data_IF_743749729895
#
_entry.id   IF_743749729895
#
_cell.length_a   1.000
_cell.length_b   1.000
_cell.length_c   1.000
_cell.angle_alpha   90.00
_cell.angle_beta   90.00
_cell.angle_gamma   90.00
#
_symmetry.space_group_name_H-M   'P 1'
#
loop_
_entity.id
_entity.type
_entity.pdbx_description
1 polymer ?
#
# COMPACT_ATOMS: atom_id res chain seq x y z
N UNK A 1 20.25 -37.90 10.11
CA UNK A 1 20.84 -36.88 9.07
C UNK A 1 20.00 -37.97 8.29
N UNK A 2 19.23 -38.51 7.83
CA UNK A 2 18.46 -39.53 6.73
C UNK A 2 17.12 -38.03 6.75
N UNK A 3 16.67 -38.24 7.77
CA UNK A 3 15.32 -37.45 8.20
C UNK A 3 14.99 -35.87 7.47
N UNK A 4 16.44 -35.12 8.26
CA UNK A 4 16.81 -34.28 6.92
C UNK A 4 16.60 -33.75 5.61
N UNK A 5 17.64 -34.88 4.98
CA UNK A 5 17.31 -35.07 3.49
C UNK A 5 16.26 -35.39 3.51
N UNK A 6 15.32 -36.29 3.77
CA UNK A 6 14.32 -36.34 3.40
C UNK A 6 12.98 -34.39 3.41
N UNK A 7 13.00 -34.14 4.94
CA UNK A 7 12.90 -32.80 4.88
C UNK A 7 13.14 -31.88 4.16
N UNK A 8 14.34 -31.48 3.52
CA UNK A 8 15.02 -30.65 2.64
C UNK A 8 14.44 -31.12 1.18
N UNK A 9 14.57 -32.41 0.64
CA UNK A 9 14.15 -32.55 -0.60
C UNK A 9 12.43 -32.34 -0.52
N UNK A 10 11.73 -32.70 0.65
CA UNK A 10 10.39 -32.68 0.45
C UNK A 10 9.87 -30.65 0.42
N UNK A 11 10.73 -29.89 0.89
CA UNK A 11 10.17 -28.53 0.84
C UNK A 11 10.95 -28.19 -0.16
N UNK A 12 12.43 -28.81 -1.11
CA UNK A 12 12.44 -28.13 -1.88
C UNK A 12 11.35 -28.49 -3.09
N UNK A 13 10.81 -29.90 -3.43
CA UNK A 13 9.34 -30.21 -4.44
C UNK A 13 8.19 -29.43 -4.24
N UNK A 14 7.75 -28.97 -2.72
CA UNK A 14 6.62 -28.38 -2.37
C UNK A 14 7.13 -26.40 -3.22
N UNK A 15 8.42 -26.15 -2.45
CA UNK A 15 8.49 -24.69 -3.11
C UNK A 15 8.93 -24.46 -4.71
N UNK A 16 9.30 -25.39 -5.76
CA UNK A 16 9.09 -25.59 -6.78
C UNK A 16 7.88 -25.63 -7.49
N UNK A 17 6.90 -26.26 -6.78
CA UNK A 17 5.21 -26.86 -7.31
C UNK A 17 4.54 -25.50 -6.83
N UNK A 18 4.73 -24.93 -5.79
CA UNK A 18 4.33 -23.41 -5.46
C UNK A 18 4.87 -22.35 -6.22
N UNK A 19 6.33 -22.33 -6.73
CA UNK A 19 6.66 -21.28 -7.13
C UNK A 19 6.63 -21.26 -8.48
N UNK A 20 6.32 -22.57 -9.31
CA UNK A 20 5.61 -22.69 -10.93
C UNK A 20 4.47 -22.87 -10.54
N UNK A 21 3.61 -22.84 -10.04
CA UNK A 21 1.91 -22.54 -9.63
C UNK A 21 2.09 -20.77 -9.63
N UNK A 22 2.91 -19.89 -8.87
CA UNK A 22 2.85 -19.31 -8.86
C UNK A 22 3.05 -18.18 -10.55
N UNK A 23 3.96 -18.67 -11.18
CA UNK A 23 4.80 -18.25 -12.31
C UNK A 23 3.95 -18.52 -13.41
N UNK A 24 2.80 -19.39 -13.23
CA UNK A 24 1.88 -19.76 -14.62
C UNK A 24 0.52 -19.22 -14.67
N UNK A 25 0.05 -18.93 -12.82
CA UNK A 25 -1.42 -18.70 -12.68
C UNK A 25 -0.98 -16.69 -13.07
N UNK A 26 -1.96 -15.94 -13.36
CA UNK A 26 -1.92 -14.93 -14.05
C UNK A 26 -1.97 -13.74 -12.65
N UNK A 27 -1.83 -14.10 -11.62
CA UNK A 27 -1.50 -13.03 -10.37
C UNK A 27 -1.51 -13.39 -9.37
N UNK A 28 0.00 -14.03 -9.66
CA UNK A 28 0.94 -14.87 -7.98
C UNK A 28 2.12 -13.54 -7.66
N UNK A 29 2.07 -12.58 -7.75
CA UNK A 29 3.09 -11.93 -7.27
C UNK A 29 3.76 -12.79 -5.86
N UNK A 30 5.15 -12.59 -5.19
CA UNK A 30 5.36 -13.57 -3.96
C UNK A 30 5.27 -11.43 -3.18
N UNK A 31 4.03 -12.14 -1.95
CA UNK A 31 3.61 -11.24 -1.59
C UNK A 31 4.16 -9.75 -0.80
N UNK A 32 3.99 -8.89 -1.86
CA UNK A 32 4.27 -7.45 -2.12
C UNK A 32 3.15 -6.80 -2.30
N UNK A 33 2.10 -6.18 -1.95
CA UNK A 33 1.04 -5.58 -2.12
C UNK A 33 0.15 -6.51 -2.76
N UNK A 34 -0.72 -7.16 -1.89
CA UNK A 34 -2.15 -7.95 -1.69
C UNK A 34 -2.67 -6.65 -2.67
N UNK A 35 -3.32 -6.77 -4.08
CA UNK A 35 -4.44 -6.44 -4.98
C UNK A 35 -5.06 -7.36 -4.36
N UNK A 36 -6.20 -6.76 -3.53
CA UNK A 36 -6.79 -6.76 -2.48
C UNK A 36 -8.33 -6.64 -4.23
N UNK A 37 -9.01 -7.85 -4.57
CA UNK A 37 -9.97 -7.54 -5.60
C UNK A 37 -10.77 -6.54 -4.63
N UNK A 38 -10.81 -5.12 -6.14
CA UNK A 38 -11.63 -4.19 -5.49
C UNK A 38 -12.59 -4.64 -5.21
N UNK A 39 -13.45 -4.33 -3.75
CA UNK A 39 -14.88 -4.94 -3.75
C UNK A 39 -15.70 -4.00 -4.29
N UNK A 40 -17.26 -4.89 -4.57
CA UNK A 40 -17.76 -4.28 -5.86
C UNK A 40 -18.36 -2.75 -5.34
N UNK A 41 -18.27 -2.20 -5.93
CA UNK A 41 -18.81 -0.50 -5.53
C UNK A 41 -19.75 -0.48 -4.85
N UNK A 42 -19.93 -0.73 -3.55
CA UNK A 42 -20.98 -0.78 -2.71
C UNK A 42 -21.40 1.23 -2.95
N UNK A 43 -22.51 1.29 -2.38
CA UNK A 43 -23.22 2.55 -2.71
C UNK A 43 -22.83 3.20 -1.53
N UNK A 44 -21.23 4.27 -1.87
CA UNK A 44 -21.11 4.66 -0.65
C UNK A 44 -21.67 6.01 -0.70
N UNK A 45 -21.44 6.52 0.67
CA UNK A 45 -22.54 7.37 1.03
C UNK A 45 -21.57 8.61 0.95
N UNK A 46 -22.12 9.89 0.73
CA UNK A 46 -21.47 11.51 0.10
C UNK A 46 -20.26 11.59 1.43
N UNK A 47 -20.34 11.41 2.46
CA UNK A 47 -18.96 11.25 3.27
C UNK A 47 -18.23 10.37 3.15
N UNK A 48 -18.56 8.79 3.07
CA UNK A 48 -17.13 8.07 2.48
C UNK A 48 -16.61 8.31 1.36
N UNK A 49 -16.52 8.92 0.33
CA UNK A 49 -16.12 9.23 -0.58
C UNK A 49 -14.30 10.15 -0.22
N UNK A 50 -13.39 8.95 -0.94
CA UNK A 50 -12.48 8.98 -1.29
C UNK A 50 -11.69 10.11 -1.49
N UNK A 51 -12.72 11.19 -2.54
CA UNK A 51 -11.81 12.05 -3.07
C UNK A 51 -12.52 13.39 -2.06
N UNK A 52 -13.39 13.34 -1.41
CA UNK A 52 -13.75 14.72 0.04
C UNK A 52 -12.47 14.06 0.96
N UNK A 53 -12.11 13.13 1.21
CA UNK A 53 -11.21 12.93 2.39
C UNK A 53 -10.24 13.34 1.71
N UNK A 54 -9.46 12.90 0.74
CA UNK A 54 -8.55 13.46 0.36
C UNK A 54 -8.39 15.18 -0.23
N UNK A 55 -9.51 15.44 -0.35
CA UNK A 55 -9.25 16.78 -0.07
C UNK A 55 -8.94 17.55 0.93
N UNK A 56 -9.76 17.37 1.84
CA UNK A 56 -9.65 17.78 3.45
C UNK A 56 -7.96 17.57 3.72
N UNK A 57 -7.49 15.97 3.49
CA UNK A 57 -5.94 16.16 3.97
C UNK A 57 -5.38 16.90 2.87
N UNK A 58 -5.23 17.20 1.96
CA UNK A 58 -4.71 18.31 0.95
C UNK A 58 -4.74 19.67 1.71
N UNK A 59 -6.04 20.43 2.13
CA UNK A 59 -6.32 21.80 3.05
C UNK A 59 -5.16 21.80 3.90
N UNK A 60 -5.40 20.63 5.03
CA UNK A 60 -4.79 20.31 6.23
C UNK A 60 -3.27 20.31 5.78
N UNK A 61 -2.34 19.56 4.77
CA UNK A 61 -1.22 20.09 4.90
C UNK A 61 -0.80 21.64 4.34
N UNK A 62 -1.52 21.88 3.83
CA UNK A 62 -1.61 23.45 3.33
C UNK A 62 -1.63 24.57 4.38
N UNK A 63 -2.47 24.53 5.00
CA UNK A 63 -2.36 25.05 6.11
C UNK A 63 -1.29 25.03 7.30
N UNK A 64 -0.70 23.41 7.66
CA UNK A 64 0.57 23.31 8.19
C UNK A 64 2.11 23.99 7.28
N UNK A 65 2.00 24.01 5.59
CA UNK A 65 2.69 24.53 5.19
C UNK A 65 2.75 26.25 5.33
N UNK A 66 1.91 26.80 5.82
CA UNK A 66 1.63 28.10 5.82
C UNK A 66 2.07 28.47 7.31
N UNK A 67 1.35 27.70 7.98
CA UNK A 67 1.83 27.59 9.53
C UNK A 67 3.55 27.72 9.97
N UNK A 68 4.05 26.34 9.60
CA UNK A 68 5.40 26.24 9.45
C UNK A 68 6.64 27.04 8.49
N UNK A 69 5.48 28.31 7.91
CA UNK A 69 6.08 29.21 6.88
C UNK A 69 6.37 30.19 8.15
N UNK A 70 8.13 31.16 8.19
CA UNK A 70 8.03 31.55 9.35
C UNK A 70 7.77 33.07 8.46
N UNK A 71 6.77 33.93 9.43
CA UNK A 71 6.54 35.04 9.05
C UNK A 71 7.25 35.66 8.34
N UNK A 72 7.46 36.27 6.91
CA UNK A 72 8.65 37.31 6.65
C UNK A 72 8.61 38.39 7.96
N UNK A 73 9.76 39.01 8.16
CA UNK A 73 10.04 39.87 9.40
C UNK A 73 9.20 41.03 8.49
N UNK A 74 8.03 42.11 9.57
CA UNK A 74 7.44 42.99 9.40
C UNK A 74 8.36 43.83 8.49
N UNK A 75 7.87 44.35 7.29
CA UNK A 75 8.96 45.01 6.43
C UNK A 75 8.63 46.88 7.57
N UNK A 76 9.28 47.37 7.82
CA UNK A 76 9.78 48.49 8.17
C UNK A 76 8.53 49.67 7.89
N UNK A 77 7.80 49.94 8.59
CA UNK A 77 7.20 50.97 7.99
C UNK A 77 7.46 52.10 7.56
N UNK A 78 7.25 52.65 6.14
CA UNK A 78 8.12 53.99 5.58
C UNK A 78 6.89 55.38 6.27
#
# INVERSE_FOLDING_TARGET
MKLLLVVLLFAAVTYLAVRWLQEHGDGGAPARRTTRPRPPSRPVAPDDDETFLRDLEWRRRQQERRKDQPQPPDSPET
#
